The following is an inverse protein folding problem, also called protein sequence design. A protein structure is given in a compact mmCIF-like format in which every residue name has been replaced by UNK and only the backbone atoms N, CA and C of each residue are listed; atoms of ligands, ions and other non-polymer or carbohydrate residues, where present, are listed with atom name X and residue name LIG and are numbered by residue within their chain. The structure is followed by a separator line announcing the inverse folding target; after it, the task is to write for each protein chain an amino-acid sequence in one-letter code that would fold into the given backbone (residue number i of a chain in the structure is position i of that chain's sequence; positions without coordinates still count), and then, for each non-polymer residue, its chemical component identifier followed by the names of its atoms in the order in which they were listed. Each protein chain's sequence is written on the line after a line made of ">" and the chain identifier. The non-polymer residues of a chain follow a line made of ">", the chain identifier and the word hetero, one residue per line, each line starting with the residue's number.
data_IF_858432495411
#
_entry.id   IF_858432495411
#
_cell.length_a   1.000
_cell.length_b   1.000
_cell.length_c   1.000
_cell.angle_alpha   90.00
_cell.angle_beta   90.00
_cell.angle_gamma   90.00
#
_symmetry.space_group_name_H-M   'P 1'
#
loop_
_entity.id
_entity.type
_entity.pdbx_description
1 polymer ?
#
# COMPACT_ATOMS: atom_id res chain seq x y z
N UNK A 1 -25.84 -17.58 -5.27
CA UNK A 1 -24.61 -17.17 -5.26
C UNK A 1 -23.83 -17.64 -3.82
N UNK A 2 -22.33 -18.50 -3.91
CA UNK A 2 -22.42 -19.04 -2.69
C UNK A 2 -21.29 -18.00 -2.04
N UNK A 3 -20.97 -16.98 -2.41
CA UNK A 3 -20.05 -15.90 -1.93
C UNK A 3 -20.71 -14.51 -1.94
N UNK A 4 -20.71 -14.03 -0.68
CA UNK A 4 -20.77 -12.25 -1.21
C UNK A 4 -19.84 -11.35 -0.74
N UNK A 5 -19.35 -10.43 -1.69
CA UNK A 5 -18.66 -9.35 -1.54
C UNK A 5 -18.73 -8.62 -0.07
N UNK A 6 -17.69 -8.55 0.89
CA UNK A 6 -17.28 -7.99 1.73
C UNK A 6 -16.57 -6.81 2.04
N UNK A 7 -15.67 -6.61 1.25
CA UNK A 7 -14.79 -5.41 0.85
C UNK A 7 -14.02 -5.32 -0.61
N UNK A 8 -14.47 -3.83 -1.17
CA UNK A 8 -13.55 -3.94 -2.83
C UNK A 8 -13.19 -2.42 -2.28
N UNK A 9 -11.50 -2.08 -3.24
CA UNK A 9 -11.10 -1.18 -3.42
C UNK A 9 -10.67 -1.27 -4.91
N UNK A 10 -10.94 0.34 -5.56
CA UNK A 10 -10.80 0.38 -6.97
C UNK A 10 -9.69 1.30 -7.02
N UNK A 11 -8.76 1.18 -7.62
CA UNK A 11 -7.67 1.89 -7.76
C UNK A 11 -7.13 1.71 -9.26
N UNK A 12 -5.97 2.67 -9.43
CA UNK A 12 -5.10 3.19 -10.98
C UNK A 12 -3.96 3.52 -10.42
N UNK A 13 -3.20 2.38 -11.57
CA UNK A 13 -2.10 2.82 -11.20
C UNK A 13 -1.40 4.29 -12.03
N UNK A 14 -0.80 5.22 -11.63
CA UNK A 14 -0.27 6.50 -11.45
C UNK A 14 1.17 6.72 -11.07
N UNK A 15 1.96 6.95 -12.27
CA UNK A 15 3.20 7.94 -11.77
C UNK A 15 3.32 8.46 -10.25
N UNK A 16 4.23 8.10 -9.08
CA UNK A 16 4.24 8.47 -7.76
C UNK A 16 4.88 10.20 -8.14
N UNK A 17 4.29 11.50 -7.72
CA UNK A 17 4.91 12.36 -7.56
C UNK A 17 6.21 12.83 -7.14
N UNK A 18 6.40 11.85 -5.90
CA UNK A 18 7.62 12.05 -4.86
C UNK A 18 9.23 11.33 -5.68
N UNK A 19 9.02 10.40 -6.69
CA UNK A 19 10.48 9.40 -7.24
C UNK A 19 10.85 10.53 -8.18
N UNK A 20 11.99 10.30 -8.26
CA UNK A 20 13.07 11.40 -9.09
C UNK A 20 12.58 11.34 -10.51
N UNK A 21 12.77 12.57 -10.88
CA UNK A 21 12.31 12.31 -12.47
C UNK A 21 13.72 12.18 -13.51
N UNK A 22 14.21 11.70 -12.56
CA UNK A 22 15.74 11.98 -13.70
C UNK A 22 16.14 10.15 -14.03
N UNK A 23 15.06 9.37 -13.62
CA UNK A 23 14.98 7.54 -14.14
C UNK A 23 13.66 8.09 -15.22
N UNK A 24 14.38 6.89 -16.04
CA UNK A 24 13.67 6.82 -17.07
C UNK A 24 12.16 6.80 -17.54
N UNK A 25 11.05 7.48 -18.36
CA UNK A 25 10.45 7.28 -18.47
C UNK A 25 9.16 6.13 -18.53
N UNK A 26 9.24 5.38 -17.14
CA UNK A 26 8.43 3.84 -17.25
C UNK A 26 9.06 2.82 -15.78
N UNK A 27 10.58 3.75 -15.46
CA UNK A 27 10.74 2.67 -14.62
C UNK A 27 9.98 2.64 -13.25
N UNK A 28 10.04 1.95 -12.82
CA UNK A 28 9.21 1.84 -11.03
C UNK A 28 7.76 2.16 -11.34
N UNK A 29 7.31 2.05 -12.62
CA UNK A 29 5.69 2.28 -13.01
C UNK A 29 5.24 0.90 -12.97
N UNK A 30 5.87 0.13 -12.59
CA UNK A 30 4.65 -1.15 -12.80
C UNK A 30 4.39 -1.97 -11.03
N UNK A 31 3.16 -2.08 -10.97
CA UNK A 31 2.57 -2.69 -9.91
C UNK A 31 3.20 -4.24 -10.26
N UNK A 32 3.46 -4.35 -8.91
CA UNK A 32 3.48 -6.63 -9.06
C UNK A 32 3.13 -6.56 -7.91
N UNK A 33 1.81 -6.77 -7.22
CA UNK A 33 1.53 -6.99 -6.42
C UNK A 33 1.21 -8.69 -6.29
N UNK A 34 1.35 -9.45 -5.05
CA UNK A 34 1.46 -11.09 -5.23
C UNK A 34 2.44 -11.40 -5.20
N UNK A 35 3.68 -10.91 -5.46
CA UNK A 35 4.90 -12.11 -5.45
C UNK A 35 5.20 -12.66 -4.25
N UNK A 36 4.68 -12.02 -3.07
CA UNK A 36 5.71 -12.38 -1.63
C UNK A 36 4.51 -13.79 -1.23
N UNK A 37 4.75 -14.26 -0.18
CA UNK A 37 4.28 -15.30 0.27
C UNK A 37 3.24 -14.75 1.39
N UNK A 38 3.34 -13.35 1.66
CA UNK A 38 1.90 -12.53 2.37
C UNK A 38 1.77 -11.22 1.25
N UNK A 39 0.65 -10.63 1.61
CA UNK A 39 0.15 -10.10 0.80
C UNK A 39 -0.84 -8.89 2.26
N UNK A 40 0.06 -7.83 2.00
CA UNK A 40 -0.82 -6.75 2.80
C UNK A 40 -1.80 -5.60 2.32
N UNK A 41 -3.22 -5.55 2.61
CA UNK A 41 -3.68 -4.25 1.44
C UNK A 41 -4.67 -3.59 2.40
N UNK A 42 -4.52 -2.22 2.19
CA UNK A 42 -5.49 -1.31 2.64
C UNK A 42 -5.87 -0.01 2.32
N UNK A 43 -6.60 0.35 2.29
CA UNK A 43 -7.32 1.88 1.46
C UNK A 43 -6.13 2.46 2.65
N UNK A 44 -5.61 3.86 1.94
CA UNK A 44 -5.34 5.03 2.59
C UNK A 44 -5.76 6.34 2.19
N UNK A 45 -5.81 7.14 3.46
CA UNK A 45 -6.70 8.38 2.99
C UNK A 45 -5.91 9.70 3.81
N UNK A 46 -5.25 10.62 3.13
CA UNK A 46 -4.65 11.44 3.71
C UNK A 46 -5.84 12.83 4.05
N UNK A 47 -5.02 13.31 5.15
CA UNK A 47 -5.78 14.45 5.94
C UNK A 47 -5.94 15.92 4.75
N UNK A 48 -7.25 16.30 4.23
CA UNK A 48 -7.13 17.88 3.84
C UNK A 48 -5.80 18.66 4.32
N UNK A 49 -5.12 18.79 5.10
CA UNK A 49 -4.39 19.80 5.45
C UNK A 49 -3.26 19.12 4.63
N UNK A 50 -2.82 17.46 4.31
CA UNK A 50 -1.93 17.41 3.34
C UNK A 50 -1.87 18.50 1.72
N UNK A 51 -3.41 18.15 1.05
CA UNK A 51 -3.38 19.05 -0.08
C UNK A 51 -3.25 20.47 0.16
N UNK A 52 -3.06 20.97 1.17
CA UNK A 52 -2.79 22.49 1.15
C UNK A 52 -1.36 22.85 1.21
N UNK A 53 -0.46 21.94 1.85
CA UNK A 53 1.04 21.54 1.69
C UNK A 53 1.08 22.03 0.51
N UNK A 54 2.09 23.09 0.25
CA UNK A 54 3.27 23.31 -0.40
C UNK A 54 3.60 22.16 -1.49
N UNK A 55 3.87 21.95 -2.49
CA UNK A 55 5.05 20.82 -2.81
C UNK A 55 6.27 20.52 -2.55
N UNK A 56 7.25 21.33 -2.12
CA UNK A 56 8.34 21.63 -1.72
C UNK A 56 8.07 20.84 0.05
N UNK A 57 7.06 21.32 0.52
CA UNK A 57 6.67 20.65 1.97
C UNK A 57 6.61 18.76 1.92
N UNK A 58 5.48 18.78 1.00
CA UNK A 58 5.17 17.54 0.84
C UNK A 58 6.42 16.82 0.24
N UNK A 59 7.55 16.95 -0.49
CA UNK A 59 8.52 16.01 -1.38
C UNK A 59 9.32 15.61 0.32
N UNK A 60 9.63 16.75 0.74
CA UNK A 60 10.68 16.81 1.99
C UNK A 60 10.29 15.57 3.32
N UNK A 61 8.82 15.52 3.28
CA UNK A 61 7.84 14.81 4.26
C UNK A 61 8.37 13.36 3.56
N UNK A 62 7.88 13.21 2.60
CA UNK A 62 7.96 11.70 1.52
C UNK A 62 9.44 11.33 1.44
N UNK A 63 10.64 12.60 1.40
CA UNK A 63 12.21 11.94 1.90
C UNK A 63 12.32 11.24 2.55
N UNK A 64 12.02 11.65 3.48
CA UNK A 64 12.44 11.41 4.97
C UNK A 64 11.57 10.38 4.83
N UNK A 65 9.94 9.87 4.74
CA UNK A 65 9.46 8.92 4.79
C UNK A 65 10.04 7.56 4.03
N UNK A 66 10.60 8.23 2.70
CA UNK A 66 11.28 6.86 2.22
C UNK A 66 12.72 6.71 2.68
N UNK A 67 13.84 7.40 3.01
CA UNK A 67 14.67 7.17 3.77
C UNK A 67 14.30 5.92 5.14
N UNK A 68 13.39 6.70 5.74
CA UNK A 68 12.87 5.67 6.43
C UNK A 68 12.67 4.38 6.45
N UNK A 69 12.10 4.08 5.41
CA UNK A 69 11.49 2.73 4.38
C UNK A 69 12.74 2.05 4.50
N UNK A 70 13.40 2.66 3.69
CA UNK A 70 15.24 2.28 2.42
C UNK A 70 15.65 0.80 2.87
N UNK A 71 15.87 1.22 4.52
CA UNK A 71 16.28 -0.34 4.96
C UNK A 71 15.90 -1.54 4.80
N UNK A 72 14.61 -1.38 4.98
CA UNK A 72 13.46 -2.59 4.64
C UNK A 72 13.24 -3.66 3.01
N UNK A 73 14.49 -4.54 2.99
CA UNK A 73 14.45 -4.59 1.75
C UNK A 73 13.49 -6.12 1.44
N UNK A 74 12.76 -6.78 2.73
CA UNK A 74 11.98 -7.79 2.21
C UNK A 74 10.52 -7.25 2.12
N UNK A 75 10.49 -5.80 2.36
CA UNK A 75 8.96 -5.54 1.46
C UNK A 75 9.17 -4.76 0.18
N UNK A 76 8.14 -5.44 -0.76
CA UNK A 76 8.16 -4.54 -1.52
C UNK A 76 6.39 -3.69 -1.81
N UNK A 77 6.84 -2.52 -2.16
CA UNK A 77 5.78 -1.75 -2.29
C UNK A 77 5.03 -1.56 -3.63
N UNK A 78 3.64 -1.64 -3.31
CA UNK A 78 2.77 -1.57 -4.83
C UNK A 78 1.96 0.00 -4.30
N UNK A 79 1.76 0.99 -5.06
CA UNK A 79 0.90 1.71 -4.37
C UNK A 79 -0.19 2.48 -5.75
N UNK A 80 -1.47 2.12 -5.88
CA UNK A 80 -2.07 3.18 -6.25
C UNK A 80 -2.98 3.91 -6.25
N UNK A 81 -4.26 5.02 -7.00
CA UNK A 81 -4.77 5.86 -6.70
C UNK A 81 -6.28 5.76 -7.27
N UNK A 82 -7.05 6.02 -6.15
CA UNK A 82 -8.51 6.20 -6.24
C UNK A 82 -9.51 7.50 -6.52
N UNK A 83 -8.50 8.49 -6.62
CA UNK A 83 -9.28 10.05 -6.74
C UNK A 83 -10.27 9.38 -7.95
N UNK A 84 -11.32 10.46 -7.65
CA UNK A 84 -12.82 10.19 -8.29
C UNK A 84 -13.45 8.30 -8.52
N UNK A 85 -13.02 7.69 -8.12
CA UNK A 85 -13.53 6.54 -8.35
C UNK A 85 -13.39 5.21 -7.31
N UNK A 86 -13.14 5.85 -6.10
CA UNK A 86 -13.70 4.83 -5.03
C UNK A 86 -13.58 6.02 -3.78
N UNK A 87 -13.60 5.91 -2.20
CA UNK A 87 -13.58 6.83 -0.94
C UNK A 87 -12.13 7.21 -0.74
N UNK A 88 -11.09 6.57 -1.20
CA UNK A 88 -10.13 6.26 -0.53
C UNK A 88 -9.06 7.13 -1.76
N UNK A 89 -8.34 7.79 -1.31
CA UNK A 89 -7.16 8.60 -2.17
C UNK A 89 -6.25 7.59 -2.62
N UNK A 90 -5.52 6.60 -1.90
CA UNK A 90 -4.72 5.42 -2.44
C UNK A 90 -5.14 3.92 -2.23
N UNK A 91 -4.86 2.92 -2.84
CA UNK A 91 -4.97 1.46 -2.32
C UNK A 91 -3.43 0.99 -2.48
N UNK A 92 -2.65 0.68 -1.04
CA UNK A 92 -1.63 0.45 -0.70
C UNK A 92 -1.26 -1.36 -0.53
N UNK A 93 -0.48 -1.99 -1.20
CA UNK A 93 -0.36 -3.44 -1.23
C UNK A 93 0.96 -3.56 -1.02
N UNK A 94 1.45 -4.29 0.05
CA UNK A 94 2.80 -4.54 0.45
C UNK A 94 3.14 -6.33 0.12
N UNK A 95 4.46 -6.63 -0.68
CA UNK A 95 4.06 -8.12 -0.34
C UNK A 95 5.60 -8.20 0.45
N UNK A 96 5.56 -9.34 1.07
CA UNK A 96 6.86 -10.24 1.58
C UNK A 96 6.76 -11.49 1.87
N UNK A 97 7.80 -12.16 1.94
CA UNK A 97 8.00 -13.02 2.94
C UNK A 97 8.13 -13.23 4.31
N UNK A 98 8.40 -12.17 4.88
CA UNK A 98 8.56 -11.77 6.02
C UNK A 98 7.31 -11.00 7.18
N UNK A 99 6.67 -11.65 7.07
CA UNK A 99 5.32 -10.40 7.95
C UNK A 99 5.97 -9.59 9.32
N UNK A 100 6.80 -9.98 9.70
CA UNK A 100 7.78 -9.08 10.96
C UNK A 100 8.64 -7.93 10.21
N UNK A 101 8.91 -8.31 9.44
CA UNK A 101 9.55 -6.60 8.74
C UNK A 101 8.70 -5.76 8.79
N UNK A 102 7.48 -6.11 7.99
CA UNK A 102 6.55 -5.60 7.44
C UNK A 102 5.94 -4.57 8.82
N UNK A 103 5.63 -5.48 10.37
CA UNK A 103 5.07 -4.73 11.11
C UNK A 103 6.53 -3.75 11.33
N UNK A 104 7.62 -4.25 11.24
CA UNK A 104 8.72 -3.44 12.37
C UNK A 104 8.62 -1.81 11.15
N UNK A 105 8.12 -1.69 9.60
CA UNK A 105 8.84 -1.01 8.30
C UNK A 105 7.37 0.16 8.94
N UNK A 106 6.07 -0.79 9.24
CA UNK A 106 5.22 0.22 9.58
C UNK A 106 5.13 1.13 10.89
N UNK A 107 5.50 0.24 11.84
CA UNK A 107 6.05 0.69 13.11
C UNK A 107 6.97 1.95 12.98
N UNK A 108 8.02 1.56 11.94
CA UNK A 108 9.42 2.78 12.08
C UNK A 108 8.68 3.99 11.12
N UNK A 109 7.47 3.79 10.42
CA UNK A 109 6.50 4.96 9.40
C UNK A 109 6.12 5.94 10.56
N UNK A 110 5.56 5.06 11.56
CA UNK A 110 4.88 6.37 12.95
C UNK A 110 5.94 7.27 13.26
N UNK A 111 6.61 6.87 13.33
CA UNK A 111 7.68 8.53 13.70
C UNK A 111 8.10 8.93 12.47
N UNK A 112 7.65 9.37 11.49
CA UNK A 112 7.89 10.40 10.43
C UNK A 112 6.74 11.10 10.28
N UNK A 113 6.96 12.58 9.96
CA UNK A 113 5.97 13.94 9.95
C UNK A 113 5.04 13.35 9.47
N UNK A 114 5.28 12.75 7.52
CA UNK A 114 3.92 12.80 6.88
C UNK A 114 2.99 11.47 7.83
N UNK A 115 3.15 10.98 8.92
CA UNK A 115 2.17 10.07 9.66
C UNK A 115 0.92 11.21 10.46
N UNK A 116 1.16 12.58 10.54
CA UNK A 116 0.57 13.52 11.24
C UNK A 116 -0.56 13.54 9.94
N UNK A 117 -0.46 13.39 8.79
CA UNK A 117 -1.60 13.34 7.83
C UNK A 117 -2.62 12.30 7.42
N UNK A 118 -2.47 11.38 8.42
CA UNK A 118 -3.03 9.94 7.62
C UNK A 118 -5.22 9.97 8.40
N UNK A 119 -5.65 10.05 7.62
CA UNK A 119 -6.93 10.29 8.11
C UNK A 119 -7.94 8.76 7.93
N UNK A 120 -7.34 7.80 7.42
CA UNK A 120 -8.15 6.47 7.40
C UNK A 120 -6.66 5.73 6.39
N UNK A 121 -6.15 4.47 7.33
CA UNK A 121 -5.40 3.72 7.02
C UNK A 121 -6.17 1.78 7.29
N UNK A 122 -7.34 2.04 7.53
CA UNK A 122 -8.05 1.04 7.70
C UNK A 122 -9.18 0.32 6.60
N UNK A 123 -10.40 -1.01 6.15
CA UNK A 123 -9.57 -2.00 6.95
C UNK A 123 -8.44 -2.36 6.54
N UNK A 124 -7.26 -3.29 7.39
CA UNK A 124 -6.18 -3.86 7.05
C UNK A 124 -6.65 -5.60 6.48
N UNK A 125 -6.26 -5.52 5.56
CA UNK A 125 -5.85 -7.44 5.11
C UNK A 125 -4.92 -7.61 4.96
N UNK A 126 -4.18 -8.46 5.60
CA UNK A 126 -3.06 -9.59 5.55
C UNK A 126 -3.72 -10.88 4.97
N UNK A 127 -2.81 -11.36 3.88
CA UNK A 127 -3.21 -12.32 3.03
C UNK A 127 -2.15 -13.51 2.99
N UNK A 128 -2.49 -14.37 3.10
CA UNK A 128 -1.47 -15.61 2.58
C UNK A 128 -1.86 -16.43 1.26
N UNK A 129 -0.56 -16.64 0.74
CA UNK A 129 -0.72 -16.73 -0.78
C UNK A 129 -0.88 -18.30 -1.14
N UNK A 130 -1.73 -18.53 -1.47
CA UNK A 130 -2.19 -19.85 -1.91
C UNK A 130 -2.76 -20.02 -3.27
N UNK A 131 -2.44 -21.01 -4.06
CA UNK A 131 -3.07 -21.80 -5.07
C UNK A 131 -4.68 -21.87 -4.95
N UNK A 132 -5.36 -21.56 -6.22
CA UNK A 132 -7.00 -21.01 -5.80
C UNK A 132 -7.44 -22.37 -5.50
N UNK A 133 -7.69 -23.52 -6.14
CA UNK A 133 -8.05 -24.51 -5.87
C UNK A 133 -7.88 -24.92 -4.50
N UNK A 134 -6.87 -24.59 -3.60
CA UNK A 134 -6.40 -24.76 -2.35
C UNK A 134 -7.20 -23.93 -1.25
N UNK A 135 -7.64 -22.60 -1.93
CA UNK A 135 -8.26 -21.25 -1.34
C UNK A 135 -10.30 -22.07 -1.24
N UNK A 136 -10.41 -22.23 -2.18
CA UNK A 136 -11.47 -23.25 -2.49
C UNK A 136 -12.16 -24.02 -1.91
N UNK A 137 -11.15 -25.23 -1.47
CA UNK A 137 -10.91 -26.54 -0.39
C UNK A 137 -11.05 -25.88 0.85
N UNK A 138 -10.60 -25.22 1.28
CA UNK A 138 -10.44 -24.42 2.42
C UNK A 138 -12.10 -24.21 3.18
N UNK A 139 -12.57 -22.82 1.86
CA UNK A 139 -13.58 -22.84 2.38
C UNK A 139 -15.01 -23.62 2.29
N UNK A 140 -15.10 -24.70 1.47
CA UNK A 140 -15.27 -25.68 1.82
C UNK A 140 -15.77 -26.70 2.50
N UNK A 141 -14.47 -26.36 3.68
CA UNK A 141 -14.22 -27.28 4.81
C UNK A 141 -15.05 -26.58 6.09
N UNK A 142 -15.08 -25.03 5.44
CA UNK A 142 -15.87 -23.93 6.45
C UNK A 142 -17.11 -24.61 7.10
N UNK A 143 -17.30 -25.57 8.25
CA UNK A 143 -18.73 -26.06 8.63
C UNK A 143 -19.46 -24.58 9.68
#
# INVERSE_FOLDING_TARGET
>A
AYLSPVYNFLSLQRRSPYVNRTKNAGEGVELLPGEGKYLFVYPFTKTRAWYRLSPHARQGMMDEHIAASAPFKGVRLNTSYSYGIDDQDFVVAFDSDYPQEFVDLVGRLRYTEASLYTQRDTPMFMCAKAPVDAIVAQLANMD
#
